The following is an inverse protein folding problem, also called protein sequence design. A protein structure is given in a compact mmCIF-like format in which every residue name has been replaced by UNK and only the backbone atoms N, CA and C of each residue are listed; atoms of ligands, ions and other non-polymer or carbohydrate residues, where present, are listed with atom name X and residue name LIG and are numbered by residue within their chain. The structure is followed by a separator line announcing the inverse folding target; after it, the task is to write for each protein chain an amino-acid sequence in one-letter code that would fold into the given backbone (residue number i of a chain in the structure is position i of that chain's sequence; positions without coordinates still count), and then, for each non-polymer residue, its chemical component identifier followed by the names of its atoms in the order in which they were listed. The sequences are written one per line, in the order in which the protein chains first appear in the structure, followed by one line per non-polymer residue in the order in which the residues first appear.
data_IF_328926252016
#
_entry.id   IF_328926252016
#
_cell.length_a   1.000
_cell.length_b   1.000
_cell.length_c   1.000
_cell.angle_alpha   90.00
_cell.angle_beta   90.00
_cell.angle_gamma   90.00
#
_symmetry.space_group_name_H-M   'P 1'
#
loop_
_entity.id
_entity.type
_entity.pdbx_description
1 polymer ?
#
# COMPACT_ATOMS: atom_id res chain seq x y z
N UNK A 1 6.89 8.04 0.91
CA UNK A 1 5.99 6.97 1.05
C UNK A 1 5.59 6.15 2.61
N UNK A 2 4.59 5.72 2.66
CA UNK A 2 3.87 5.10 4.48
C UNK A 2 4.24 4.08 4.47
N UNK A 3 4.68 3.51 5.29
CA UNK A 3 4.87 1.84 5.31
C UNK A 3 3.38 1.74 6.03
N UNK A 4 2.78 0.71 5.58
CA UNK A 4 1.87 -0.19 5.92
C UNK A 4 1.27 -1.41 5.99
N UNK A 5 0.93 -2.00 6.62
CA UNK A 5 0.50 -3.66 6.98
C UNK A 5 -1.23 -3.80 6.38
N UNK A 6 -1.32 -4.72 5.71
CA UNK A 6 -2.71 -5.62 5.60
C UNK A 6 -3.11 -6.34 7.31
N UNK A 7 -4.13 -6.27 7.63
CA UNK A 7 -4.44 -6.72 8.95
C UNK A 7 -4.87 -8.38 9.12
N UNK A 8 -4.33 -9.08 7.97
CA UNK A 8 -4.93 -10.32 8.29
C UNK A 8 -3.28 -10.95 8.41
N UNK A 9 -3.48 -12.55 9.06
CA UNK A 9 -2.56 -13.04 9.93
C UNK A 9 -1.29 -12.61 9.31
N UNK A 10 -0.90 -12.61 8.15
CA UNK A 10 0.51 -12.68 7.36
C UNK A 10 1.10 -11.10 7.35
N UNK A 11 0.39 -10.17 7.42
CA UNK A 11 0.50 -9.03 7.82
C UNK A 11 1.73 -8.57 6.94
N UNK A 12 1.55 -8.67 5.63
CA UNK A 12 2.45 -8.25 4.89
C UNK A 12 2.40 -6.46 4.41
N UNK A 13 4.02 -6.40 4.30
CA UNK A 13 4.25 -4.98 4.67
C UNK A 13 4.29 -4.24 2.99
N UNK A 14 3.09 -3.38 2.74
CA UNK A 14 2.97 -2.31 1.45
C UNK A 14 3.08 -0.94 2.07
N UNK A 15 3.42 -0.45 0.60
CA UNK A 15 3.86 0.87 0.58
C UNK A 15 3.08 1.99 0.27
N UNK A 16 2.30 3.05 0.62
CA UNK A 16 1.07 3.89 0.53
C UNK A 16 1.60 4.86 -0.03
N UNK A 17 0.91 5.42 -1.05
CA UNK A 17 1.45 7.04 -1.49
C UNK A 17 0.09 7.45 -2.16
N UNK A 18 0.14 9.16 -1.99
CA UNK A 18 -0.80 9.67 -2.55
C UNK A 18 -0.87 10.37 -3.65
N UNK A 19 -0.93 9.38 -4.75
CA UNK A 19 -0.99 10.00 -6.24
C UNK A 19 -2.45 10.87 -7.35
N UNK A 20 -1.91 11.87 -7.56
CA UNK A 20 -2.78 12.34 -8.93
C UNK A 20 -3.19 11.17 -9.83
N UNK A 21 -4.19 10.69 -9.87
CA UNK A 21 -4.61 9.92 -10.79
C UNK A 21 -5.39 10.86 -12.59
N UNK A 22 -5.30 11.63 -12.30
CA UNK A 22 -5.82 12.41 -13.92
C UNK A 22 -7.30 13.37 -13.50
N UNK A 23 -7.96 12.58 -11.93
CA UNK A 23 -9.11 13.03 -11.67
C UNK A 23 -9.25 13.49 -10.60
N UNK A 24 -8.22 12.96 -9.67
CA UNK A 24 -8.58 13.07 -8.18
C UNK A 24 -7.27 12.28 -7.23
N UNK A 25 -6.62 12.93 -6.47
CA UNK A 25 -5.62 12.41 -5.52
C UNK A 25 -6.21 11.01 -4.74
N UNK A 26 -5.39 10.01 -4.80
CA UNK A 26 -5.99 8.66 -4.45
C UNK A 26 -4.53 7.57 -3.99
N UNK A 27 -5.00 6.55 -3.07
CA UNK A 27 -4.21 5.68 -3.07
C UNK A 27 -3.22 4.98 -3.81
N UNK A 28 -2.58 5.02 -3.78
CA UNK A 28 -1.54 3.72 -4.74
C UNK A 28 -0.38 3.03 -3.71
N UNK A 29 -0.60 1.84 -3.95
CA UNK A 29 0.07 0.97 -3.17
C UNK A 29 1.18 0.12 -3.91
N UNK A 30 2.33 -0.21 -3.35
CA UNK A 30 3.43 -0.63 -3.65
C UNK A 30 3.83 -2.13 -2.66
N UNK A 31 4.07 -3.29 -3.36
CA UNK A 31 4.92 -4.17 -2.46
C UNK A 31 6.21 -4.13 -2.36
N UNK A 32 6.82 -3.21 -2.72
CA UNK A 32 8.13 -3.02 -3.03
C UNK A 32 8.83 -1.17 -2.54
N UNK A 33 9.16 -1.47 -1.84
CA UNK A 33 9.41 0.41 -1.89
C UNK A 33 10.22 0.80 -3.29
N UNK A 34 11.07 -0.28 -3.26
CA UNK A 34 12.24 0.09 -4.65
C UNK A 34 11.73 0.42 -6.11
N UNK A 35 10.00 -0.27 -5.96
CA UNK A 35 9.43 -0.40 -7.39
C UNK A 35 8.53 0.78 -7.42
N UNK A 36 8.58 1.50 -7.05
CA UNK A 36 7.84 3.17 -6.65
C UNK A 36 7.66 4.33 -8.27
N UNK A 37 8.35 3.56 -9.31
CA UNK A 37 9.28 4.68 -9.95
C UNK A 37 7.83 4.41 -10.75
N UNK A 38 6.98 4.14 -11.35
CA UNK A 38 5.84 3.52 -12.54
C UNK A 38 4.62 3.17 -11.75
N UNK A 39 3.22 4.02 -12.05
CA UNK A 39 2.05 3.71 -11.48
C UNK A 39 1.23 2.21 -11.80
N UNK A 40 2.39 1.91 -12.97
CA UNK A 40 2.09 0.19 -13.49
C UNK A 40 2.60 -0.67 -12.21
N UNK A 41 3.39 -0.42 -11.62
CA UNK A 41 4.16 -1.21 -10.68
C UNK A 41 3.45 -1.55 -9.47
N UNK A 42 2.33 -0.70 -9.43
CA UNK A 42 1.02 -0.79 -8.32
C UNK A 42 0.51 -2.22 -7.78
N UNK A 43 0.37 -2.34 -6.79
CA UNK A 43 -0.37 -3.25 -6.23
C UNK A 43 -2.11 -2.94 -6.27
N UNK A 44 -2.79 -3.85 -5.88
CA UNK A 44 -4.49 -3.52 -6.14
C UNK A 44 -5.17 -4.34 -5.14
N UNK A 45 -4.26 -5.62 -4.37
CA UNK A 45 -4.89 -6.89 -3.41
C UNK A 45 -3.59 -6.87 -2.94
N UNK A 46 -4.39 -7.66 -1.71
CA UNK A 46 -3.00 -8.19 -0.47
C UNK A 46 -2.03 -9.46 -1.29
N UNK A 47 -1.20 -9.14 -1.29
CA UNK A 47 -0.39 -10.50 -1.76
C UNK A 47 -0.54 -11.84 -0.98
N UNK A 48 -0.87 -11.71 0.12
CA UNK A 48 -0.87 -12.56 1.70
C UNK A 48 -2.42 -13.40 1.20
N UNK A 49 -3.58 -12.47 1.79
CA UNK A 49 -5.00 -12.80 1.72
C UNK A 49 -6.08 -12.10 0.31
N UNK A 50 -5.39 -11.60 -0.42
CA UNK A 50 -6.38 -10.87 -1.57
C UNK A 50 -7.12 -10.30 -1.42
N UNK A 51 -7.09 -9.73 -0.20
CA UNK A 51 -8.22 -8.61 -0.05
C UNK A 51 -8.04 -7.41 -0.93
N UNK A 52 -8.99 -6.82 -1.48
CA UNK A 52 -8.60 -5.15 -2.15
C UNK A 52 -7.69 -4.72 -0.90
N UNK A 53 -6.79 -3.40 -1.71
CA UNK A 53 -6.38 -2.65 -0.89
C UNK A 53 -6.77 -1.60 -0.54
N UNK A 54 -7.54 -1.06 0.41
CA UNK A 54 -8.14 0.20 0.28
C UNK A 54 -7.15 1.03 1.67
N UNK A 55 -7.11 2.15 2.03
CA UNK A 55 -6.17 2.85 2.91
C UNK A 55 -7.10 1.97 4.16
N UNK A 56 -7.89 2.25 4.33
CA UNK A 56 -9.07 2.34 5.56
C UNK A 56 -8.81 0.78 6.03
N UNK A 57 -8.34 0.08 5.37
CA UNK A 57 -8.02 -1.38 5.63
C UNK A 57 -6.92 -1.94 6.40
N UNK A 58 -5.90 -1.17 6.18
CA UNK A 58 -4.54 -1.02 6.41
C UNK A 58 -4.13 0.05 8.23
N UNK A 59 -3.16 -1.12 8.31
CA UNK A 59 -2.22 -0.16 9.43
C UNK A 59 -1.11 0.59 9.38
N UNK A 60 -0.77 1.70 9.82
CA UNK A 60 0.51 2.12 9.79
C UNK A 60 1.26 1.55 10.42
N UNK A 61 2.66 1.42 10.09
CA UNK A 61 4.44 0.75 10.58
C UNK A 61 3.88 1.79 11.52
N UNK A 62 4.55 1.04 12.97
CA UNK A 62 4.85 2.14 13.92
C UNK A 62 6.29 1.87 13.90
N UNK A 63 7.00 2.54 14.09
CA UNK A 63 8.31 2.49 14.76
C UNK A 63 9.00 2.89 15.71
N UNK A 64 9.41 2.41 16.63
CA UNK A 64 9.70 3.14 17.85
C UNK A 64 11.02 4.43 18.23
N UNK A 65 10.00 5.14 18.28
CA UNK A 65 11.25 6.76 18.88
C UNK A 65 12.73 6.37 19.15
#
# INVERSE_FOLDING_TARGET
MTALYCSCEQKPQVWGEFWWTGERYDWIFFDDRETRETYTERITSCPACGRRLERKNLKVVTYPA
#
